data_IF_134567178712
#
_entry.id   IF_134567178712
#
_cell.length_a   1.000
_cell.length_b   1.000
_cell.length_c   1.000
_cell.angle_alpha   90.00
_cell.angle_beta   90.00
_cell.angle_gamma   90.00
#
_symmetry.space_group_name_H-M   'P 1'
#
loop_
_entity.id
_entity.type
_entity.pdbx_description
1 polymer ?
#
# COMPACT_ATOMS: atom_id res chain seq x y z
N UNK A 1 10.24 2.74 22.31
CA UNK A 1 9.49 3.50 21.47
C UNK A 1 10.05 2.90 19.95
N UNK A 2 8.45 3.29 19.27
CA UNK A 2 8.67 2.18 17.99
C UNK A 2 8.77 3.04 17.00
N UNK A 3 9.61 2.00 16.10
CA UNK A 3 10.02 2.95 14.77
C UNK A 3 9.34 3.40 14.43
N UNK A 4 9.48 4.52 13.77
CA UNK A 4 9.33 5.65 12.92
C UNK A 4 9.89 5.98 12.00
N UNK A 5 9.67 4.82 10.68
CA UNK A 5 10.18 5.50 9.08
C UNK A 5 9.90 6.70 8.35
N UNK A 6 9.08 7.38 8.47
CA UNK A 6 8.70 8.41 8.45
C UNK A 6 10.26 9.90 9.00
N UNK A 7 10.35 9.39 10.25
CA UNK A 7 11.30 10.08 11.15
C UNK A 7 12.69 10.13 11.01
N UNK A 8 12.99 8.28 11.02
CA UNK A 8 14.53 8.10 10.26
C UNK A 8 14.62 8.20 8.90
N UNK A 9 14.15 8.44 7.87
CA UNK A 9 14.61 8.10 6.88
C UNK A 9 13.94 9.33 6.02
N UNK A 10 13.92 10.81 7.17
CA UNK A 10 13.78 12.05 6.31
C UNK A 10 13.73 12.31 4.71
N UNK A 11 14.21 11.79 4.22
CA UNK A 11 15.04 11.95 2.90
C UNK A 11 13.80 11.49 1.83
N UNK A 12 13.35 10.37 2.47
CA UNK A 12 12.35 9.76 1.40
C UNK A 12 11.09 10.25 1.73
N UNK A 13 10.78 10.85 2.88
CA UNK A 13 9.43 11.53 3.33
C UNK A 13 8.77 12.65 3.15
N UNK A 14 10.13 13.37 3.18
CA UNK A 14 10.01 14.86 3.78
C UNK A 14 10.93 15.30 3.13
N UNK A 15 10.63 15.16 1.52
CA UNK A 15 11.60 16.02 0.84
C UNK A 15 11.67 17.37 0.85
N UNK A 16 13.10 18.11 1.06
CA UNK A 16 13.01 19.26 0.66
C UNK A 16 12.67 20.05 -0.32
N UNK A 17 12.63 21.97 -0.46
CA UNK A 17 11.70 22.27 -1.54
C UNK A 17 12.80 22.68 -2.67
N UNK A 18 14.20 22.41 -2.56
CA UNK A 18 15.13 22.43 -3.56
C UNK A 18 14.95 20.99 -3.65
N UNK A 19 14.89 20.88 -5.34
CA UNK A 19 15.18 19.67 -6.19
C UNK A 19 16.82 18.56 -5.72
N UNK A 20 16.54 17.64 -5.38
CA UNK A 20 17.98 16.92 -5.51
C UNK A 20 17.91 15.31 -5.70
N UNK A 21 18.75 14.90 -6.05
CA UNK A 21 19.02 12.92 -5.68
C UNK A 21 18.93 12.48 -4.82
N UNK A 22 18.09 11.36 -4.57
CA UNK A 22 18.02 10.84 -3.61
C UNK A 22 18.72 9.19 -4.36
N UNK A 23 19.01 8.64 -3.49
CA UNK A 23 19.07 7.07 -3.98
C UNK A 23 18.24 6.05 -2.63
N UNK A 24 17.56 5.29 -3.57
CA UNK A 24 16.54 4.95 -2.81
C UNK A 24 16.66 3.23 -2.82
N UNK A 25 17.30 2.81 -1.21
CA UNK A 25 17.33 1.59 -1.37
C UNK A 25 16.36 0.65 -1.70
N UNK A 26 16.23 -0.84 -2.13
CA UNK A 26 15.29 -1.24 -2.50
C UNK A 26 14.34 -1.49 -0.86
N UNK A 27 13.21 -2.07 -1.15
CA UNK A 27 12.40 -1.60 -0.37
C UNK A 27 11.15 -2.66 -0.52
N UNK A 28 10.25 -2.77 0.61
CA UNK A 28 9.24 -3.95 0.02
C UNK A 28 8.07 -3.62 0.65
N UNK A 29 6.59 -3.51 0.21
CA UNK A 29 5.35 -2.82 0.05
C UNK A 29 4.45 -3.67 -0.06
N UNK A 30 3.35 -3.40 0.79
CA UNK A 30 1.91 -4.34 0.34
C UNK A 30 1.45 -3.25 -0.67
N UNK A 31 1.10 -3.75 -2.14
CA UNK A 31 0.69 -3.03 -2.64
C UNK A 31 -0.26 -3.46 -3.88
N UNK A 32 -1.60 -2.83 -4.10
CA UNK A 32 -2.73 -2.68 -4.85
C UNK A 32 -2.65 -2.25 -5.71
N UNK A 33 -3.27 -2.67 -7.31
CA UNK A 33 -3.11 -1.88 -8.17
C UNK A 33 -5.17 -2.22 -8.60
N UNK A 34 -5.38 -0.95 -9.13
CA UNK A 34 -6.71 -0.36 -9.36
C UNK A 34 -6.69 0.68 -10.59
N UNK A 35 -8.11 1.16 -10.65
CA UNK A 35 -9.12 2.26 -11.72
C UNK A 35 -9.95 2.58 -11.03
N UNK A 36 -9.57 4.13 -11.23
CA UNK A 36 -11.80 4.69 -11.64
C UNK A 36 -11.08 5.94 -10.50
N UNK A 37 -12.38 6.57 -10.12
CA UNK A 37 -12.25 7.76 -9.28
C UNK A 37 -11.87 7.34 -7.63
N UNK A 38 -11.32 8.12 -6.87
CA UNK A 38 -10.74 7.78 -5.50
C UNK A 38 -11.17 8.28 -4.70
N UNK A 39 -12.47 9.27 -5.24
CA UNK A 39 -13.29 10.30 -4.15
C UNK A 39 -14.80 9.35 -4.26
N UNK A 40 -14.57 7.83 -5.25
CA UNK A 40 -16.05 7.53 -4.65
C UNK A 40 -16.11 6.59 -3.88
N UNK A 41 -17.29 6.80 -2.83
CA UNK A 41 -17.87 6.15 -2.03
C UNK A 41 -18.05 4.42 -2.16
N UNK A 42 -17.49 4.23 -1.19
CA UNK A 42 -17.53 2.09 -1.29
C UNK A 42 -16.66 2.08 -3.05
N UNK A 43 -16.20 2.88 -3.38
CA UNK A 43 -15.14 2.69 -4.17
C UNK A 43 -13.91 1.63 -4.38
N UNK A 44 -13.44 1.27 -5.46
CA UNK A 44 -12.32 -0.08 -5.33
C UNK A 44 -10.98 0.53 -4.86
N UNK A 45 -10.31 2.08 -5.26
CA UNK A 45 -9.81 2.81 -4.12
C UNK A 45 -9.73 2.59 -3.00
N UNK A 46 -10.70 3.28 -1.94
CA UNK A 46 -11.10 3.13 -0.71
C UNK A 46 -11.54 1.90 -0.28
N UNK A 47 -11.63 0.49 -0.94
CA UNK A 47 -12.13 -0.62 -0.35
C UNK A 47 -10.15 -1.48 -0.35
N UNK A 48 -9.72 -1.26 -1.76
CA UNK A 48 -8.05 -1.16 -1.40
C UNK A 48 -7.19 -0.69 -0.01
N UNK A 49 -7.49 0.50 0.00
CA UNK A 49 -6.96 1.14 1.25
C UNK A 49 -7.61 0.31 2.56
N UNK A 50 -8.18 -0.17 2.38
CA UNK A 50 -8.78 -0.44 4.00
C UNK A 50 -8.38 -1.86 4.21
N UNK A 51 -8.08 -2.67 3.11
CA UNK A 51 -7.58 -4.18 2.97
C UNK A 51 -5.95 -3.42 3.50
N UNK A 52 -4.73 -2.87 2.45
CA UNK A 52 -4.01 -2.52 3.00
C UNK A 52 -3.42 -2.39 4.37
N UNK A 53 -4.51 -0.97 5.45
CA UNK A 53 -4.34 -0.86 6.54
C UNK A 53 -4.27 -2.03 7.40
N UNK A 54 -5.53 -2.99 7.20
CA UNK A 54 -5.86 -4.31 7.79
C UNK A 54 -4.59 -5.25 7.92
N UNK A 55 -4.02 -5.29 6.67
CA UNK A 55 -3.00 -5.92 6.67
C UNK A 55 -1.61 -5.59 7.43
N UNK A 56 -1.62 -4.09 7.22
CA UNK A 56 -0.10 -3.84 8.16
C UNK A 56 -0.29 -3.48 9.16
N UNK A 57 -1.80 -3.44 9.51
CA UNK A 57 -1.97 -3.18 11.25
C UNK A 57 -1.82 -4.48 12.00
N UNK A 58 -2.41 -5.94 11.26
CA UNK A 58 -2.06 -6.78 11.31
C UNK A 58 -0.69 -7.37 11.91
N UNK A 59 0.30 -6.93 10.78
CA UNK A 59 1.72 -7.28 11.29
C UNK A 59 2.25 -6.75 12.17
N UNK A 60 1.62 -5.36 12.37
CA UNK A 60 2.43 -4.30 13.67
C UNK A 60 1.53 -4.72 14.78
N UNK A 61 0.29 -5.00 14.92
CA UNK A 61 0.10 -6.08 15.93
C UNK A 61 0.51 -7.12 16.31
N UNK A 62 1.05 -8.23 15.14
CA UNK A 62 1.36 -9.59 15.34
C UNK A 62 1.67 -9.69 16.97
N UNK A 63 2.70 -9.09 17.66
CA UNK A 63 3.32 -9.52 18.89
C UNK A 63 2.70 -9.24 20.29
N UNK A 64 0.97 -8.81 19.69
CA UNK A 64 -0.01 -9.32 21.03
C UNK A 64 -0.92 -10.72 20.63
N UNK A 65 -0.63 -11.40 19.46
CA UNK A 65 -1.36 -12.53 19.02
C UNK A 65 -0.16 -13.33 19.44
N UNK A 66 -0.80 -14.84 19.10
CA UNK A 66 -0.14 -16.27 18.98
C UNK A 66 1.08 -16.28 17.99
N UNK A 67 0.90 -15.39 16.84
CA UNK A 67 1.93 -15.42 15.41
C UNK A 67 3.06 -14.72 15.86
N UNK A 68 4.03 -15.31 15.93
CA UNK A 68 5.70 -14.69 16.01
C UNK A 68 6.26 -14.43 14.55
N UNK A 69 6.32 -13.16 14.60
CA UNK A 69 7.17 -12.80 13.24
C UNK A 69 9.37 -12.63 13.79
N UNK A 70 9.78 -13.58 13.07
CA UNK A 70 11.43 -13.49 12.86
C UNK A 70 11.73 -12.11 13.02
N UNK A 71 12.39 -11.46 13.53
CA UNK A 71 13.15 -10.13 13.57
C UNK A 71 12.41 -9.49 14.10
N UNK A 72 11.14 -9.18 14.58
CA UNK A 72 10.22 -8.27 14.44
C UNK A 72 11.01 -6.90 15.77
N UNK A 73 10.51 -6.17 14.81
CA UNK A 73 10.53 -4.72 16.04
C UNK A 73 9.43 -3.92 15.63
N UNK A 74 9.04 -3.12 16.77
CA UNK A 74 8.15 -2.12 17.42
C UNK A 74 7.99 -1.18 16.15
N UNK A 75 7.07 -0.62 15.39
CA UNK A 75 7.21 0.17 14.36
C UNK A 75 5.44 1.16 14.06
N UNK A 76 5.60 1.92 14.13
CA UNK A 76 4.37 2.99 13.18
C UNK A 76 4.11 2.86 11.46
N UNK A 77 3.31 1.77 11.33
CA UNK A 77 2.66 2.22 10.23
C UNK A 77 3.22 2.85 9.09
N UNK A 78 3.90 2.70 8.28
CA UNK A 78 4.41 3.72 7.45
C UNK A 78 3.35 4.21 6.97
N UNK A 79 3.35 6.10 5.97
CA UNK A 79 2.30 6.46 5.19
C UNK A 79 1.94 5.99 4.20
N UNK A 80 0.68 5.87 3.90
CA UNK A 80 0.24 5.40 2.27
C UNK A 80 1.09 6.43 1.13
N UNK A 81 1.40 5.72 -0.01
CA UNK A 81 1.66 6.51 -0.56
C UNK A 81 0.74 5.71 -2.19
N UNK A 82 1.52 6.36 -3.49
CA UNK A 82 0.98 6.10 -4.46
C UNK A 82 1.37 6.74 -5.75
N UNK A 83 1.01 5.57 -6.99
CA UNK A 83 1.45 6.01 -8.19
C UNK A 83 0.42 6.47 -8.91
N UNK A 84 0.44 7.04 -9.30
CA UNK A 84 -1.10 7.85 -10.45
C UNK A 84 -0.83 7.85 -11.71
N UNK A 85 -1.93 7.71 -12.84
CA UNK A 85 -1.85 7.94 -14.16
C UNK A 85 -2.82 8.02 -15.33
N UNK A 86 -2.55 8.48 -16.08
CA UNK A 86 -3.86 8.02 -17.06
C UNK A 86 -3.97 7.63 -18.24
N UNK A 87 -4.44 6.99 -18.77
CA UNK A 87 -4.02 6.42 -20.33
C UNK A 87 -4.95 7.07 -21.52
N UNK A 88 -5.25 7.16 -22.38
CA UNK A 88 -5.38 7.09 -23.66
C UNK A 88 -5.06 6.17 -24.64
N UNK A 89 -6.20 5.00 -24.93
CA UNK A 89 -5.79 4.20 -25.95
C UNK A 89 -4.42 3.39 -26.11
N UNK A 90 -4.40 3.34 -24.55
CA UNK A 90 -3.09 2.16 -23.90
C UNK A 90 -1.85 2.94 -24.20
N UNK A 91 -2.03 4.72 -23.84
CA UNK A 91 -0.68 5.09 -23.91
C UNK A 91 -1.05 6.30 -22.94
N UNK A 92 -0.14 5.66 -21.80
CA UNK A 92 0.51 7.54 -20.52
C UNK A 92 0.21 8.17 -21.21
N UNK A 93 -0.63 9.05 -21.15
CA UNK A 93 -0.53 10.83 -21.32
C UNK A 93 0.00 11.86 -20.16
N UNK A 94 0.30 12.69 -20.42
CA UNK A 94 1.32 13.33 -19.62
C UNK A 94 0.35 14.03 -19.12
N UNK A 95 0.16 14.25 -17.81
CA UNK A 95 -0.54 14.98 -16.96
C UNK A 95 -2.06 14.23 -16.47
N UNK A 96 -2.95 15.72 -16.18
CA UNK A 96 -4.10 14.59 -15.34
C UNK A 96 -5.10 15.38 -15.85
N UNK A 97 -6.32 14.58 -16.38
CA UNK A 97 -7.27 15.50 -16.63
C UNK A 97 -8.34 14.86 -15.63
N UNK A 98 -8.42 15.91 -14.29
CA UNK A 98 -8.99 16.38 -13.18
C UNK A 98 -10.51 15.87 -13.41
N UNK A 99 -11.13 16.63 -14.76
CA UNK A 99 -12.29 16.78 -15.19
C UNK A 99 -13.06 14.89 -15.48
N UNK A 100 -12.22 14.20 -15.97
CA UNK A 100 -12.82 12.60 -15.49
C UNK A 100 -11.63 11.78 -14.67
N UNK A 101 -12.27 11.64 -13.47
CA UNK A 101 -11.53 11.14 -12.57
C UNK A 101 -11.75 9.19 -13.03
N UNK A 102 -12.63 9.11 -13.01
CA UNK A 102 -13.08 7.67 -13.72
C UNK A 102 -11.29 6.84 -14.80
N UNK A 103 -10.90 7.50 -15.34
CA UNK A 103 -10.05 7.07 -16.25
C UNK A 103 -8.68 6.93 -15.47
N UNK A 104 -8.16 7.91 -14.13
CA UNK A 104 -7.35 7.19 -13.39
C UNK A 104 -7.12 5.72 -13.09
N UNK A 105 -5.43 5.21 -13.11
CA UNK A 105 -5.29 3.89 -12.55
C UNK A 105 -4.18 4.23 -11.71
N UNK A 106 -4.58 3.51 -10.86
CA UNK A 106 -3.23 3.77 -9.47
C UNK A 106 -2.70 2.60 -9.06
N UNK A 107 -1.34 2.61 -8.52
CA UNK A 107 -1.00 1.83 -7.61
C UNK A 107 -0.88 2.18 -5.94
N UNK A 108 -1.38 1.74 -5.18
CA UNK A 108 -1.86 2.43 -3.80
C UNK A 108 -0.67 1.41 -3.35
N UNK A 109 0.31 1.93 -2.39
CA UNK A 109 1.13 1.14 -1.81
C UNK A 109 1.58 1.88 0.20
N UNK A 110 1.78 0.56 0.87
CA UNK A 110 2.50 1.21 2.26
C UNK A 110 3.59 -0.04 2.58
N UNK A 111 4.79 0.80 2.73
CA UNK A 111 5.73 0.22 2.97
C UNK A 111 5.50 -0.91 4.59
N UNK A 112 6.23 -1.84 4.09
CA UNK A 112 6.46 -3.23 5.41
C UNK A 112 7.57 -3.24 5.73
N UNK A 113 8.29 -3.63 6.92
CA UNK A 113 9.66 -3.56 7.37
C UNK A 113 10.31 -5.20 6.83
N UNK A 114 11.30 -4.85 6.28
CA UNK A 114 11.96 -6.15 5.98
C UNK A 114 12.01 -7.33 6.63
N UNK A 115 11.94 -7.38 7.62
CA UNK A 115 11.84 -8.51 8.62
C UNK A 115 10.56 -9.41 8.21
N UNK A 116 9.56 -8.97 7.33
CA UNK A 116 8.14 -9.39 7.12
C UNK A 116 8.06 -10.28 5.32
N UNK A 117 8.08 -11.59 6.07
CA UNK A 117 8.09 -12.74 4.92
C UNK A 117 7.17 -12.92 3.88
N UNK A 118 7.26 -13.24 3.30
CA UNK A 118 5.84 -13.83 2.04
C UNK A 118 4.84 -14.70 3.14
N UNK A 119 5.14 -15.48 4.02
CA UNK A 119 4.22 -16.24 4.87
C UNK A 119 3.60 -15.07 5.70
N UNK A 120 4.22 -14.50 6.27
CA UNK A 120 3.96 -13.39 7.20
C UNK A 120 2.91 -12.49 6.81
N UNK A 121 3.27 -12.33 5.36
CA UNK A 121 1.53 -11.09 4.51
C UNK A 121 0.82 -12.38 3.78
N UNK A 122 0.81 -13.57 3.80
CA UNK A 122 -0.38 -14.26 3.86
C UNK A 122 -1.31 -14.95 4.78
N UNK A 123 -0.73 -14.90 6.27
CA UNK A 123 -0.94 -14.66 7.26
C UNK A 123 -1.93 -13.56 7.68
N UNK A 124 -1.04 -12.94 7.28
CA UNK A 124 -1.61 -11.17 7.51
C UNK A 124 -3.21 -10.85 6.75
N UNK A 125 -3.91 -11.36 5.90
CA UNK A 125 -4.70 -11.23 4.40
C UNK A 125 -5.90 -11.56 5.80
N UNK A 126 -6.77 -10.48 5.27
CA UNK A 126 -7.95 -10.57 6.57
C UNK A 126 -8.72 -12.18 5.71
N UNK A 127 -9.01 -12.33 6.81
CA UNK A 127 -9.62 -14.55 6.21
C UNK A 127 -11.80 -13.58 6.50
N UNK A 128 -11.68 -12.89 5.52
CA UNK A 128 -13.51 -12.41 5.62
C UNK A 128 -14.05 -11.35 6.97
N UNK A 129 -12.99 -10.72 7.19
CA UNK A 129 -13.02 -9.90 8.28
C UNK A 129 -13.19 -8.07 7.86
N UNK A 130 -12.88 -8.27 7.00
CA UNK A 130 -13.00 -6.87 6.24
C UNK A 130 -14.69 -6.50 5.68
N UNK A 131 -15.44 -5.88 5.55
CA UNK A 131 -16.26 -5.91 4.88
C UNK A 131 -16.21 -5.07 2.96
N UNK A 132 -15.07 -4.71 2.97
CA UNK A 132 -14.88 -4.14 1.79
C UNK A 132 -14.39 -5.13 0.29
N UNK A 133 -14.59 -6.35 0.38
CA UNK A 133 -14.22 -6.83 -0.44
C UNK A 133 -15.52 -8.44 -0.65
N UNK A 134 -16.39 -8.30 -0.03
CA UNK A 134 -17.21 -9.90 -0.16
C UNK A 134 -17.53 -10.15 -1.26
N UNK A 135 -17.20 -11.60 -2.01
CA UNK A 135 -17.97 -11.82 -2.73
C UNK A 135 -19.90 -11.84 -1.90
N UNK A 136 -20.66 -11.29 -2.86
CA UNK A 136 -22.25 -11.61 -2.13
C UNK A 136 -22.74 -13.05 -1.89
N UNK A 137 -21.89 -13.82 -2.49
CA UNK A 137 -22.52 -15.38 -2.39
C UNK A 137 -21.89 -16.07 -1.01
N UNK A 138 -20.54 -15.73 -1.07
CA UNK A 138 -19.47 -16.81 -0.09
C UNK A 138 -19.35 -15.74 1.14
N UNK A 139 -18.93 -14.78 1.07
CA UNK A 139 -18.53 -13.42 1.96
C UNK A 139 -16.70 -13.83 2.36
N UNK A 140 -16.29 -13.99 1.26
CA UNK A 140 -14.73 -14.17 1.00
C UNK A 140 -14.56 -12.78 0.41
N UNK A 141 -13.00 -12.80 0.41
CA UNK A 141 -12.21 -11.29 0.30
C UNK A 141 -11.64 -11.87 -0.83
N UNK A 142 -11.61 -11.40 -2.02
CA UNK A 142 -10.66 -11.41 -2.82
C UNK A 142 -9.58 -10.74 -3.06
N UNK A 143 -8.48 -11.13 -2.42
CA UNK A 143 -7.23 -11.02 -2.24
C UNK A 143 -6.10 -11.59 -3.32
N UNK A 144 -6.71 -11.29 -4.62
CA UNK A 144 -5.83 -11.78 -5.43
C UNK A 144 -5.04 -10.31 -6.45
N UNK A 145 -5.09 -9.54 -5.76
CA UNK A 145 -5.00 -8.36 -6.19
C UNK A 145 -3.69 -7.69 -5.01
N UNK A 146 -3.92 -8.44 -3.80
CA UNK A 146 -2.41 -7.61 -2.83
C UNK A 146 -1.65 -9.25 -2.59
N UNK A 147 -0.27 -7.92 -3.06
CA UNK A 147 0.97 -8.86 -3.13
C UNK A 147 2.38 -7.92 -2.53
N UNK A 148 3.27 -8.45 -1.96
CA UNK A 148 4.55 -7.85 -1.20
C UNK A 148 5.03 -7.47 -2.56
N UNK A 149 5.26 -6.08 -2.95
CA UNK A 149 6.07 -5.84 -4.01
C UNK A 149 7.96 -5.12 -3.56
N UNK A 150 8.60 -5.45 -4.35
CA UNK A 150 10.01 -5.10 -4.11
C UNK A 150 10.23 -4.48 -5.10
N UNK A 151 10.35 -2.85 -5.07
CA UNK A 151 10.76 -2.36 -5.72
C UNK A 151 11.36 -1.37 -5.57
N UNK A 152 12.15 -0.45 -6.78
CA UNK A 152 13.05 1.12 -6.22
C UNK A 152 11.76 2.01 -6.45
N UNK A 153 11.57 2.79 -5.56
CA UNK A 153 10.76 3.86 -5.40
C UNK A 153 11.18 5.50 -6.49
N UNK A 154 11.25 5.50 -7.33
CA UNK A 154 11.40 6.68 -8.01
C UNK A 154 10.79 8.22 -7.22
N UNK A 155 11.09 9.04 -6.57
CA UNK A 155 10.94 10.37 -6.43
C UNK A 155 10.93 11.23 -8.03
N UNK A 156 9.94 11.75 -8.01
CA UNK A 156 9.17 12.99 -8.96
C UNK A 156 10.48 13.57 -8.75
#
# INVERSE_FOLDING_TARGET
>A
MSFDYKKEFKEFYLPPTQPQIVHIPKMQFVAVRGTGNPNEEDGEYKNALAVQYAISYTIQMSKMGDHRIDGYFDFVVPPLEGFWWQEKNGVVVPGFDYSDKSSFNWISVIRLPDFVTQKDFDWAKPNGRTKSHRHEEDGSIDCSWYFIWQGIKYAP
#
